data_IF_732611441768
#
_entry.id   IF_732611441768
#
_cell.length_a   1.000
_cell.length_b   1.000
_cell.length_c   1.000
_cell.angle_alpha   90.00
_cell.angle_beta   90.00
_cell.angle_gamma   90.00
#
_symmetry.space_group_name_H-M   'P 1'
#
loop_
_entity.id
_entity.type
_entity.pdbx_description
1 polymer ?
#
# COMPACT_ATOMS: atom_id res chain seq x y z
N UNK A 1 4.66 -35.43 3.79
CA UNK A 1 5.76 -33.94 4.41
C UNK A 1 4.97 -33.86 5.90
N UNK A 2 5.89 -33.74 7.00
CA UNK A 2 5.27 -33.26 8.27
C UNK A 2 5.83 -32.47 8.57
N UNK A 3 4.82 -31.76 9.15
CA UNK A 3 4.92 -30.18 9.43
C UNK A 3 5.99 -29.17 9.81
N UNK A 4 6.93 -30.17 10.31
CA UNK A 4 8.37 -29.76 10.67
C UNK A 4 8.80 -29.55 9.20
N UNK A 5 8.54 -30.21 8.25
CA UNK A 5 9.73 -30.28 6.75
C UNK A 5 8.79 -29.47 6.41
N UNK A 6 7.85 -28.77 6.49
CA UNK A 6 7.10 -27.61 6.03
C UNK A 6 8.28 -26.62 5.66
N UNK A 7 8.24 -25.40 5.75
CA UNK A 7 8.87 -24.33 5.49
C UNK A 7 8.79 -24.33 7.30
N UNK A 8 10.32 -24.04 7.68
CA UNK A 8 10.33 -24.40 9.19
C UNK A 8 10.08 -23.22 9.79
N UNK A 9 10.66 -22.34 9.33
CA UNK A 9 10.18 -20.80 9.54
C UNK A 9 10.14 -19.86 7.89
N UNK A 10 9.84 -19.10 8.31
CA UNK A 10 9.45 -17.59 6.79
C UNK A 10 10.91 -17.27 6.83
N UNK A 11 11.81 -16.96 8.33
CA UNK A 11 12.99 -16.82 8.01
C UNK A 11 14.05 -17.33 7.42
N UNK A 12 14.01 -18.58 7.20
CA UNK A 12 15.16 -19.48 6.87
C UNK A 12 14.69 -19.28 5.33
N UNK A 13 13.16 -19.34 4.31
CA UNK A 13 12.68 -18.95 3.24
C UNK A 13 13.45 -17.60 2.60
N UNK A 14 12.76 -16.65 3.78
CA UNK A 14 13.83 -15.02 3.46
C UNK A 14 15.49 -15.02 3.13
N UNK A 15 16.16 -16.02 3.64
CA UNK A 15 17.58 -15.79 4.01
C UNK A 15 17.49 -16.12 2.46
N UNK A 16 16.85 -17.62 2.06
CA UNK A 16 17.13 -17.66 0.35
C UNK A 16 16.51 -16.44 -0.62
N UNK A 17 15.71 -15.72 -0.24
CA UNK A 17 14.87 -14.55 -1.13
C UNK A 17 15.89 -13.26 -1.17
N UNK A 18 17.18 -13.73 0.11
CA UNK A 18 17.54 -12.41 0.49
C UNK A 18 17.25 -11.04 0.98
N UNK A 19 15.86 -11.30 1.62
CA UNK A 19 14.95 -10.66 1.98
C UNK A 19 15.13 -10.49 3.81
N UNK A 20 15.11 -9.70 4.78
CA UNK A 20 14.66 -9.23 5.80
C UNK A 20 13.43 -10.30 6.50
N UNK A 21 13.58 -10.95 7.55
CA UNK A 21 11.87 -10.84 8.07
C UNK A 21 10.98 -9.70 8.23
N UNK A 22 11.69 -8.60 8.86
CA UNK A 22 10.78 -6.97 8.57
C UNK A 22 9.97 -6.73 7.52
N UNK A 23 11.18 -6.98 6.36
CA UNK A 23 10.35 -6.95 4.98
C UNK A 23 9.49 -7.48 4.59
N UNK A 24 9.45 -8.95 5.46
CA UNK A 24 8.29 -9.61 4.51
C UNK A 24 6.89 -8.97 5.42
N UNK A 25 7.35 -8.18 6.69
CA UNK A 25 5.98 -7.74 7.55
C UNK A 25 5.31 -6.84 6.74
N UNK A 26 6.82 -6.05 6.54
CA UNK A 26 6.31 -4.84 6.15
C UNK A 26 5.25 -5.04 4.43
N UNK A 27 5.99 -5.61 3.67
CA UNK A 27 5.23 -5.86 2.32
C UNK A 27 4.02 -6.63 2.90
N UNK A 28 3.91 -7.50 3.63
CA UNK A 28 2.37 -8.42 3.93
C UNK A 28 1.54 -6.97 4.71
N UNK A 29 1.74 -6.23 5.02
CA UNK A 29 0.83 -4.92 5.70
C UNK A 29 0.58 -3.87 3.98
N UNK A 30 2.00 -3.81 3.12
CA UNK A 30 1.57 -2.99 1.70
C UNK A 30 0.37 -4.01 0.90
N UNK A 31 0.61 -5.10 1.07
CA UNK A 31 -0.55 -6.30 0.19
C UNK A 31 -2.04 -6.04 0.95
N UNK A 32 -1.95 -6.16 2.12
CA UNK A 32 -2.96 -5.91 2.81
C UNK A 32 -3.80 -4.71 3.03
N UNK A 33 -2.82 -3.20 2.92
CA UNK A 33 -3.69 -1.94 2.52
C UNK A 33 -4.37 -2.11 1.07
N UNK A 34 -3.70 -2.59 0.38
CA UNK A 34 -4.51 -2.60 -0.88
C UNK A 34 -4.95 -3.85 -1.08
N UNK A 35 -5.51 -4.84 -0.14
CA UNK A 35 -6.43 -5.67 -0.49
C UNK A 35 -8.33 -5.35 -0.59
N UNK A 36 -8.67 -4.20 -0.44
CA UNK A 36 -10.01 -3.16 -0.28
C UNK A 36 -9.43 -2.65 -2.07
N UNK A 37 -10.55 -3.23 -2.64
CA UNK A 37 -11.21 -2.21 -4.17
C UNK A 37 -10.99 -0.85 -3.74
N UNK A 38 -11.56 -0.20 -3.32
CA UNK A 38 -11.53 1.24 -3.07
C UNK A 38 -10.41 1.39 -2.93
N UNK A 39 -9.82 0.97 -2.06
CA UNK A 39 -8.08 1.33 -1.54
C UNK A 39 -7.67 1.49 -3.27
N UNK A 40 -7.67 0.19 -3.63
CA UNK A 40 -6.53 -0.14 -4.80
C UNK A 40 -7.13 0.63 -6.00
N UNK A 41 -8.20 1.31 -6.24
CA UNK A 41 -8.71 2.09 -6.89
C UNK A 41 -8.31 3.59 -6.83
N UNK A 42 -8.19 3.80 -5.62
CA UNK A 42 -7.70 4.73 -5.18
C UNK A 42 -5.86 5.82 -5.44
N UNK A 43 -5.34 4.11 -5.17
CA UNK A 43 -4.07 4.34 -5.87
C UNK A 43 -4.02 4.47 -7.00
N UNK A 44 -4.49 3.78 -8.44
CA UNK A 44 -4.45 4.05 -9.61
C UNK A 44 -4.88 5.50 -9.65
N UNK A 45 -5.78 5.47 -9.27
CA UNK A 45 -6.21 7.26 -9.58
C UNK A 45 -5.03 8.26 -9.08
N UNK A 46 -4.41 8.08 -7.96
CA UNK A 46 -3.38 9.21 -7.77
C UNK A 46 -1.97 9.06 -8.11
N UNK A 47 -1.62 7.51 -8.88
CA UNK A 47 -0.41 7.16 -9.79
C UNK A 47 -0.71 8.07 -11.31
N UNK A 48 -1.81 8.25 -11.50
CA UNK A 48 -2.35 9.15 -12.64
C UNK A 48 -2.45 10.76 -12.63
N UNK A 49 -2.90 11.27 -11.07
CA UNK A 49 -3.25 12.43 -11.07
C UNK A 49 -2.53 12.66 -9.84
N UNK A 50 -1.50 11.67 -9.16
CA UNK A 50 -0.75 12.36 -8.21
C UNK A 50 -0.31 14.24 -7.76
N UNK A 51 -1.32 14.37 -6.54
CA UNK A 51 -0.55 15.79 -6.15
C UNK A 51 -1.88 17.00 -6.73
N UNK A 52 -2.77 15.98 -7.05
CA UNK A 52 -3.70 17.14 -7.92
C UNK A 52 -5.26 16.53 -7.04
N UNK A 53 -5.00 15.31 -6.44
CA UNK A 53 -6.53 14.97 -5.66
C UNK A 53 -6.32 15.07 -4.32
N UNK A 54 -7.85 15.55 -3.82
CA UNK A 54 -8.02 16.04 -2.36
C UNK A 54 -9.01 15.14 -2.04
N UNK A 55 -9.71 14.97 -0.94
CA UNK A 55 -10.52 14.07 -0.43
C UNK A 55 -12.13 14.58 -0.72
N UNK A 56 -12.49 15.84 -0.97
CA UNK A 56 -13.56 16.32 -1.98
C UNK A 56 -13.83 15.52 -3.35
N UNK A 57 -12.70 15.24 -3.80
CA UNK A 57 -12.32 14.55 -5.49
C UNK A 57 -13.24 12.91 -5.21
N UNK A 58 -11.97 12.41 -4.09
CA UNK A 58 -12.63 10.82 -3.72
C UNK A 58 -14.18 10.49 -3.67
N UNK A 59 -14.94 11.87 -2.61
CA UNK A 59 -16.03 11.65 -2.14
C UNK A 59 -16.84 11.52 -3.43
N UNK A 60 -16.66 12.42 -4.30
CA UNK A 60 -17.03 12.58 -5.94
C UNK A 60 -16.70 11.57 -7.02
N UNK A 61 -16.03 10.70 -6.44
CA UNK A 61 -15.35 9.76 -7.62
C UNK A 61 -16.26 8.78 -7.32
N UNK A 62 -15.86 8.25 -6.08
CA UNK A 62 -16.06 7.50 -5.29
C UNK A 62 -18.00 7.14 -4.77
N UNK A 63 -18.71 8.45 -4.41
CA UNK A 63 -19.80 8.48 -3.53
C UNK A 63 -19.80 8.11 -2.34
N UNK A 64 -18.94 8.16 -1.88
CA UNK A 64 -18.59 8.01 -0.38
C UNK A 64 -18.75 9.05 0.59
N UNK A 65 -18.92 9.11 1.93
CA UNK A 65 -18.53 10.39 2.86
C UNK A 65 -17.63 10.10 3.05
N UNK A 66 -16.80 11.13 3.44
CA UNK A 66 -15.74 11.89 3.96
C UNK A 66 -15.06 11.15 5.01
N UNK A 67 -15.71 10.94 6.11
CA UNK A 67 -15.31 9.90 6.78
C UNK A 67 -14.75 8.47 6.31
N UNK A 68 -15.39 8.06 5.63
CA UNK A 68 -14.90 6.62 4.81
C UNK A 68 -13.73 6.70 4.26
N UNK A 69 -13.92 7.81 3.21
CA UNK A 69 -12.38 8.35 2.55
C UNK A 69 -11.59 8.72 2.90
N UNK A 70 -11.60 9.70 4.31
CA UNK A 70 -10.20 9.70 5.30
C UNK A 70 -9.90 8.66 5.87
N UNK A 71 -11.23 7.65 6.16
CA UNK A 71 -10.41 6.36 6.56
C UNK A 71 -9.61 5.55 6.05
N UNK A 72 -9.99 5.40 4.99
CA UNK A 72 -8.98 4.50 3.01
C UNK A 72 -7.83 4.97 3.38
N UNK A 73 -7.89 6.76 3.30
CA UNK A 73 -6.38 7.69 2.83
C UNK A 73 -5.46 7.09 4.32
N UNK A 74 -6.09 7.39 5.48
CA UNK A 74 -5.45 7.13 6.46
C UNK A 74 -4.70 5.18 6.45
N UNK A 75 -5.74 4.85 5.92
CA UNK A 75 -4.93 3.74 6.24
C UNK A 75 -3.80 3.10 4.84
N UNK A 76 -3.85 3.81 4.02
CA UNK A 76 -2.67 3.52 3.17
C UNK A 76 -1.49 4.28 3.08
N UNK A 77 -1.56 5.65 3.91
CA UNK A 77 -0.41 6.37 4.27
C UNK A 77 0.02 5.69 5.51
N UNK A 78 -0.46 5.09 6.67
CA UNK A 78 -0.17 4.16 7.58
C UNK A 78 0.55 3.11 6.93
N UNK A 79 0.16 2.32 5.93
CA UNK A 79 1.25 1.62 5.37
C UNK A 79 2.17 1.96 4.34
N UNK A 80 2.48 3.31 4.44
CA UNK A 80 3.72 4.41 3.31
C UNK A 80 3.15 4.21 1.99
N UNK A 81 2.14 4.20 1.47
CA UNK A 81 2.09 4.48 -0.19
C UNK A 81 1.45 5.55 0.02
N UNK A 82 1.26 6.63 0.53
CA UNK A 82 0.59 7.50 -0.07
C UNK A 82 1.28 8.61 1.28
N UNK A 83 1.19 9.78 1.21
CA UNK A 83 1.70 11.02 1.62
C UNK A 83 0.94 12.22 1.03
N UNK A 84 0.83 13.61 1.75
CA UNK A 84 0.03 14.89 0.86
C UNK A 84 0.94 15.70 1.23
N UNK A 85 0.25 16.66 0.32
CA UNK A 85 0.99 17.98 0.19
C UNK A 85 0.00 19.02 0.51
N UNK A 86 -0.16 19.59 2.14
CA UNK A 86 -0.88 20.57 2.17
C UNK A 86 -0.37 21.56 1.67
N UNK A 87 -1.75 22.53 1.05
CA UNK A 87 -1.74 23.95 0.88
C UNK A 87 -2.81 24.95 1.20
N UNK A 88 -2.66 25.39 2.25
CA UNK A 88 -3.60 26.47 2.87
C UNK A 88 -4.64 25.11 3.58
N UNK A 89 -5.91 25.29 3.21
CA UNK A 89 -6.81 24.41 3.94
C UNK A 89 -7.02 22.83 3.22
N UNK A 90 -6.50 22.94 2.10
CA UNK A 90 -6.26 21.43 1.19
C UNK A 90 -5.12 20.75 1.57
N UNK A 91 -5.88 19.28 1.57
CA UNK A 91 -4.25 18.33 1.67
C UNK A 91 -4.42 17.73 0.29
N UNK A 92 -3.80 17.35 -1.06
CA UNK A 92 -3.64 17.03 -2.10
C UNK A 92 -2.77 15.48 -1.73
N UNK A 93 -2.64 14.57 -2.16
CA UNK A 93 -2.45 13.34 -1.86
C UNK A 93 -1.60 12.79 -3.00
N UNK A 94 -0.82 12.09 -3.00
CA UNK A 94 0.46 11.29 -3.78
C UNK A 94 1.02 9.93 -3.54
N UNK A 95 1.31 9.22 -4.29
CA UNK A 95 1.69 8.09 -4.02
C UNK A 95 3.14 7.76 -4.08
N UNK A 96 3.55 7.76 -2.79
CA UNK A 96 4.94 7.12 -2.28
C UNK A 96 5.67 5.94 -3.28
N UNK A 97 6.18 6.61 -4.18
CA UNK A 97 6.78 5.32 -5.38
C UNK A 97 7.74 4.36 -4.74
N UNK A 98 8.61 5.16 -4.01
CA UNK A 98 9.69 4.20 -3.21
C UNK A 98 9.02 3.01 -2.47
N UNK A 99 8.00 3.23 -1.99
CA UNK A 99 7.18 2.19 -1.17
C UNK A 99 7.03 0.77 -1.83
N UNK A 100 6.60 1.22 -3.38
CA UNK A 100 6.52 0.13 -4.10
C UNK A 100 7.08 -1.07 -4.57
N UNK A 101 8.73 -0.60 -4.44
CA UNK A 101 9.78 -1.24 -4.87
C UNK A 101 9.95 -2.69 -4.21
N UNK A 102 9.83 -2.64 -3.13
CA UNK A 102 9.60 -4.14 -2.02
C UNK A 102 8.62 -4.73 -2.83
N UNK A 103 7.66 -4.60 -3.28
CA UNK A 103 6.46 -5.29 -3.86
C UNK A 103 6.75 -5.20 -4.92
N UNK A 104 7.33 -4.80 -5.88
CA UNK A 104 8.30 -5.00 -7.45
C UNK A 104 8.99 -6.36 -6.95
N UNK A 105 10.03 -6.23 -6.56
CA UNK A 105 10.99 -7.33 -5.76
C UNK A 105 10.52 -8.92 -5.14
N UNK A 106 9.27 -8.62 -4.97
CA UNK A 106 8.41 -9.82 -4.32
C UNK A 106 8.01 -10.40 -5.66
N UNK A 107 6.99 -9.64 -6.19
CA UNK A 107 6.45 -9.89 -7.80
C UNK A 107 7.84 -10.76 -8.53
N UNK A 108 8.65 -10.17 -8.67
CA UNK A 108 9.64 -10.32 -9.40
C UNK A 108 10.48 -11.55 -9.20
N UNK A 109 9.99 -11.79 -7.89
CA UNK A 109 10.79 -13.15 -7.39
C UNK A 109 9.74 -14.35 -7.82
N UNK A 110 8.52 -14.02 -7.67
CA UNK A 110 7.39 -14.87 -7.71
C UNK A 110 7.29 -14.93 -9.58
N UNK A 111 7.80 -14.14 -10.14
CA UNK A 111 7.38 -14.51 -11.84
C UNK A 111 8.94 -14.55 -12.48
#
# INVERSE_FOLDING_TARGET
MTKSERIADCTEILLQTGHEPADVCAIAGIFKALSDPTRLQMMLILSRNGGKICVYDFERIFDLGQPTISHHLKVLRKAGLLDCDRRGLWAYYFVQTAALDPLRRVLSIMT
#
